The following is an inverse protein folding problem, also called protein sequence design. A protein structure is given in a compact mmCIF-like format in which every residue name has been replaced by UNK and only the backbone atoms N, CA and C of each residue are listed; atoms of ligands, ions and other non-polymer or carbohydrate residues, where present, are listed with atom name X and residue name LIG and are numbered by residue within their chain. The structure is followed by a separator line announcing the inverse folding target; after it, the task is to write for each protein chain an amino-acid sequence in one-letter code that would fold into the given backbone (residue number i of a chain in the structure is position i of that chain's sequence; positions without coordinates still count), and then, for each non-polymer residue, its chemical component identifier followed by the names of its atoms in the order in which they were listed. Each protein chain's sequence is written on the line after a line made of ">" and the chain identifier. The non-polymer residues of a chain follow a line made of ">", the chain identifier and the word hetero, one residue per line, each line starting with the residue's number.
data_IF_205502519926
#
_entry.id   IF_205502519926
#
_cell.length_a   1.000
_cell.length_b   1.000
_cell.length_c   1.000
_cell.angle_alpha   90.00
_cell.angle_beta   90.00
_cell.angle_gamma   90.00
#
_symmetry.space_group_name_H-M   'P 1'
#
loop_
_entity.id
_entity.type
_entity.pdbx_description
1 polymer ?
#
# COMPACT_ATOMS: atom_id res chain seq x y z
N UNK A 1 58.65 -32.64 37.67
CA UNK A 1 58.11 -31.05 37.69
C UNK A 1 57.29 -30.35 36.67
N UNK A 2 56.34 -29.66 37.23
CA UNK A 2 54.64 -29.73 36.48
C UNK A 2 54.94 -29.35 35.13
N UNK A 3 54.17 -29.47 34.38
CA UNK A 3 53.93 -29.08 32.59
C UNK A 3 53.28 -27.64 32.81
N UNK A 4 53.84 -26.97 32.33
CA UNK A 4 53.34 -25.17 32.49
C UNK A 4 52.40 -25.36 31.01
N UNK A 5 50.96 -25.64 31.35
CA UNK A 5 50.12 -25.12 30.55
C UNK A 5 49.71 -23.84 30.13
N UNK A 6 50.05 -23.17 28.41
CA UNK A 6 49.57 -22.35 28.32
C UNK A 6 48.36 -22.17 27.59
N UNK A 7 47.64 -21.65 28.72
CA UNK A 7 46.43 -21.06 27.89
C UNK A 7 45.82 -19.95 26.93
N UNK A 8 45.72 -20.28 25.65
CA UNK A 8 45.40 -18.87 24.66
C UNK A 8 44.16 -18.76 25.41
N UNK A 9 43.95 -17.27 26.38
CA UNK A 9 42.45 -17.01 25.92
C UNK A 9 42.20 -16.34 25.24
N UNK A 10 41.47 -16.54 24.03
CA UNK A 10 40.51 -16.21 22.69
C UNK A 10 39.56 -15.57 23.51
N UNK A 11 39.96 -13.71 23.07
CA UNK A 11 39.04 -13.09 23.42
C UNK A 11 38.31 -13.08 22.29
N UNK A 12 36.78 -13.90 22.32
CA UNK A 12 35.67 -13.67 21.21
C UNK A 12 35.24 -12.28 21.34
N UNK A 13 35.50 -11.12 20.66
CA UNK A 13 35.13 -9.86 21.11
C UNK A 13 33.50 -9.94 20.08
N UNK A 14 32.46 -10.28 21.08
CA UNK A 14 31.15 -10.26 20.77
C UNK A 14 30.80 -8.30 20.18
N UNK A 15 30.95 -8.03 19.15
CA UNK A 15 30.64 -6.36 18.71
C UNK A 15 29.07 -6.92 18.79
N UNK A 16 28.25 -7.01 20.12
CA UNK A 16 26.77 -6.63 20.12
C UNK A 16 26.53 -4.98 18.78
N UNK A 17 26.21 -5.74 17.53
CA UNK A 17 25.40 -4.90 16.68
C UNK A 17 24.23 -4.51 17.55
N UNK A 18 23.52 -3.04 17.40
CA UNK A 18 22.68 -2.21 18.05
C UNK A 18 22.01 -2.61 16.35
N UNK A 19 20.62 -3.34 16.40
CA UNK A 19 19.59 -3.84 15.51
C UNK A 19 19.38 -2.30 15.58
N UNK A 20 19.68 -1.51 14.18
CA UNK A 20 19.04 -0.61 14.07
C UNK A 20 17.60 -0.42 13.17
N UNK A 21 16.67 -0.24 14.80
CA UNK A 21 15.35 -0.20 13.92
C UNK A 21 14.48 0.85 13.66
N UNK A 22 15.09 1.07 12.63
CA UNK A 22 14.57 2.60 12.21
C UNK A 22 14.25 1.85 10.65
N UNK A 23 12.75 2.40 10.58
CA UNK A 23 12.56 1.65 9.27
C UNK A 23 12.27 3.12 8.10
N UNK A 24 12.87 2.50 7.65
CA UNK A 24 12.86 3.55 6.33
C UNK A 24 11.68 3.79 4.83
N UNK A 25 11.16 5.02 4.89
CA UNK A 25 9.87 5.13 4.30
C UNK A 25 9.89 5.95 3.09
N UNK A 26 9.19 5.69 1.59
CA UNK A 26 9.48 6.33 0.59
C UNK A 26 7.63 7.12 1.19
N UNK A 27 7.34 8.38 1.07
CA UNK A 27 6.50 8.71 0.70
C UNK A 27 6.26 9.41 -0.44
N UNK A 28 4.63 9.37 -0.84
CA UNK A 28 3.81 10.27 -2.27
C UNK A 28 2.97 10.77 -1.67
N UNK A 29 2.91 12.18 -2.06
CA UNK A 29 1.34 13.18 -1.33
C UNK A 29 1.16 13.68 -3.25
N UNK A 30 -0.14 13.55 -3.59
CA UNK A 30 -0.53 14.22 -4.69
C UNK A 30 -0.47 16.01 -4.89
N UNK A 31 0.01 15.92 -3.78
CA UNK A 31 -0.19 17.75 -3.78
C UNK A 31 -1.67 18.70 -3.61
N UNK A 32 -2.30 17.87 -2.82
CA UNK A 32 -3.43 18.46 -2.16
C UNK A 32 -3.44 18.74 -0.71
N UNK A 33 -3.83 19.83 -0.11
CA UNK A 33 -3.65 20.21 1.65
C UNK A 33 -4.41 19.02 2.79
N UNK A 34 -4.79 17.96 2.11
CA UNK A 34 -5.60 17.29 2.83
C UNK A 34 -4.72 16.16 3.41
N UNK A 35 -3.26 16.23 3.05
CA UNK A 35 -2.43 15.73 3.63
C UNK A 35 -1.44 16.31 5.24
N UNK A 36 -2.05 17.95 5.08
CA UNK A 36 -1.81 18.39 6.36
C UNK A 36 -2.64 18.29 7.20
N UNK A 37 -4.09 18.49 6.90
CA UNK A 37 -4.92 18.12 7.47
C UNK A 37 -5.70 17.12 8.71
N UNK A 38 -5.92 16.31 7.71
CA UNK A 38 -6.49 15.07 8.37
C UNK A 38 -4.85 13.94 9.13
N UNK A 39 -3.43 14.27 8.69
CA UNK A 39 -2.41 13.94 8.77
C UNK A 39 -2.08 12.42 8.57
N UNK A 40 -2.53 12.51 6.86
CA UNK A 40 -2.17 11.02 6.51
C UNK A 40 -1.43 11.60 4.84
N UNK A 41 -0.82 10.55 4.29
CA UNK A 41 0.58 10.56 3.01
C UNK A 41 -0.61 9.58 1.70
N UNK A 42 -0.51 10.24 0.87
CA UNK A 42 -1.09 8.85 -0.24
C UNK A 42 -0.72 8.09 -0.32
N UNK A 43 0.50 7.55 -0.31
CA UNK A 43 1.47 6.01 -0.35
C UNK A 43 2.38 6.49 0.46
N UNK A 44 2.98 5.15 1.21
CA UNK A 44 4.07 4.84 2.05
C UNK A 44 4.43 3.43 1.37
N UNK A 45 5.95 3.73 0.68
CA UNK A 45 7.08 2.44 0.60
C UNK A 45 7.93 1.76 1.67
N UNK A 46 7.37 0.96 2.27
CA UNK A 46 8.62 0.45 3.11
C UNK A 46 8.97 -0.79 3.23
N UNK A 47 10.20 -1.18 2.60
CA UNK A 47 10.77 -1.87 2.21
C UNK A 47 10.20 -2.28 0.89
N UNK A 48 9.63 -3.28 0.57
CA UNK A 48 9.63 -4.26 -0.71
C UNK A 48 7.90 -3.59 -0.66
N UNK A 49 7.17 -3.45 0.28
CA UNK A 49 5.46 -3.01 0.37
C UNK A 49 5.16 -1.58 0.35
N UNK A 50 4.15 -1.28 -1.05
CA UNK A 50 3.89 0.14 -0.92
C UNK A 50 2.35 -0.40 -0.50
N UNK A 51 1.92 0.72 0.58
CA UNK A 51 0.54 0.82 1.17
C UNK A 51 0.09 2.43 0.83
N UNK A 52 -1.01 2.07 0.03
CA UNK A 52 -1.76 3.20 -0.90
C UNK A 52 -3.09 3.37 -0.04
N UNK A 53 -2.94 4.32 0.66
CA UNK A 53 -3.84 5.02 1.59
C UNK A 53 -5.52 5.38 0.73
N UNK A 54 -7.08 5.42 1.15
CA UNK A 54 -8.13 4.85 0.73
C UNK A 54 -7.73 5.69 -0.45
N UNK A 55 -8.12 5.25 -1.30
CA UNK A 55 -8.18 6.59 -2.73
C UNK A 55 -10.03 6.59 -2.70
N UNK A 56 -10.28 7.84 -2.55
CA UNK A 56 -12.04 8.36 -2.58
C UNK A 56 -12.18 8.68 -3.90
N UNK A 57 -13.45 8.21 -4.11
CA UNK A 57 -14.50 8.44 -5.61
C UNK A 57 -14.97 9.84 -6.23
N UNK A 58 -14.61 10.48 -7.14
CA UNK A 58 -14.60 11.82 -7.62
C UNK A 58 -15.91 11.20 -8.39
N UNK A 59 -16.52 12.14 -8.53
CA UNK A 59 -18.22 12.02 -9.53
C UNK A 59 -19.46 12.03 -8.97
N UNK A 60 -20.28 11.66 -9.88
CA UNK A 60 -21.61 11.92 -9.78
C UNK A 60 -22.38 10.26 -9.30
N UNK A 61 -21.51 9.72 -9.96
CA UNK A 61 -22.41 8.52 -10.21
C UNK A 61 -20.99 7.48 -9.70
N UNK A 62 -21.58 6.42 -9.55
CA UNK A 62 -20.71 4.87 -9.29
C UNK A 62 -19.99 4.91 -10.31
N UNK A 63 -20.27 4.68 -11.02
CA UNK A 63 -18.97 4.47 -12.28
C UNK A 63 -18.14 5.59 -12.67
N UNK A 64 -18.42 6.71 -12.36
CA UNK A 64 -17.27 7.85 -12.66
C UNK A 64 -16.22 8.19 -11.69
N UNK A 65 -16.99 7.63 -10.19
CA UNK A 65 -16.21 7.41 -9.09
C UNK A 65 -15.24 6.22 -8.74
N UNK A 66 -15.34 4.62 -9.68
CA UNK A 66 -14.86 4.06 -9.49
C UNK A 66 -13.75 4.37 -10.55
N UNK A 67 -14.24 4.79 -11.71
CA UNK A 67 -13.15 5.46 -12.50
C UNK A 67 -12.05 6.09 -11.96
N UNK A 68 -11.99 7.21 -11.41
CA UNK A 68 -11.62 8.07 -10.82
C UNK A 68 -10.76 7.50 -9.35
N UNK A 69 -11.57 6.45 -8.72
CA UNK A 69 -10.78 5.88 -7.64
C UNK A 69 -9.08 5.25 -8.22
N UNK A 70 -9.53 4.35 -9.09
CA UNK A 70 -8.57 3.01 -9.88
C UNK A 70 -7.79 4.34 -10.83
N UNK A 71 -7.98 5.20 -11.63
CA UNK A 71 -7.27 6.50 -12.36
C UNK A 71 -6.52 6.68 -11.14
N UNK A 72 -6.67 7.20 -9.64
CA UNK A 72 -5.70 7.76 -8.78
C UNK A 72 -5.19 6.80 -8.20
N UNK A 73 -5.06 5.44 -8.24
CA UNK A 73 -4.46 4.13 -7.58
C UNK A 73 -3.06 4.00 -8.99
N UNK A 74 -3.75 3.92 -10.56
CA UNK A 74 -2.88 4.23 -11.18
C UNK A 74 -2.02 5.36 -10.89
N UNK A 75 -2.03 6.43 -10.90
CA UNK A 75 -0.91 7.32 -10.77
C UNK A 75 -0.01 6.82 -9.60
N UNK A 76 -0.45 6.42 -8.56
CA UNK A 76 0.37 5.92 -7.14
C UNK A 76 1.18 5.34 -7.99
N UNK A 77 0.58 4.45 -8.49
CA UNK A 77 1.94 3.15 -8.81
C UNK A 77 2.61 3.65 -9.86
N UNK A 78 2.38 4.21 -10.58
CA UNK A 78 3.02 4.91 -11.88
C UNK A 78 4.35 5.64 -11.25
N UNK A 79 3.89 6.86 -10.16
CA UNK A 79 4.96 7.46 -9.05
C UNK A 79 5.90 6.16 -8.85
N UNK A 80 5.47 4.93 -8.61
CA UNK A 80 6.86 4.13 -7.70
C UNK A 80 7.19 2.89 -8.66
N UNK A 81 7.34 3.34 -9.99
CA UNK A 81 7.41 2.29 -11.14
C UNK A 81 6.99 0.95 -11.23
N UNK A 82 5.22 0.97 -10.54
CA UNK A 82 4.77 0.35 -10.80
C UNK A 82 3.51 0.58 -11.39
N UNK A 83 2.84 -1.13 -11.48
CA UNK A 83 1.77 -1.60 -12.67
C UNK A 83 0.63 -1.74 -11.51
N UNK A 84 -0.82 -2.13 -11.99
CA UNK A 84 -1.68 -2.85 -11.60
C UNK A 84 -1.62 -4.41 -11.23
N UNK A 85 -0.52 -5.38 -11.95
CA UNK A 85 -0.10 -6.17 -11.60
C UNK A 85 0.73 -6.54 -9.94
N UNK A 86 1.19 -5.45 -9.76
CA UNK A 86 1.97 -5.16 -8.17
C UNK A 86 1.05 -5.26 -7.29
N UNK A 87 -0.39 -5.26 -7.54
CA UNK A 87 -1.55 -4.89 -6.44
C UNK A 87 -1.82 -6.56 -5.58
N UNK A 88 -1.20 -6.90 -4.49
CA UNK A 88 -1.64 -8.33 -4.08
C UNK A 88 -2.72 -8.12 -2.94
N UNK A 89 -3.26 -6.49 -2.50
CA UNK A 89 -4.61 -6.56 -1.64
C UNK A 89 -5.44 -5.47 -1.91
N UNK A 90 -6.69 -5.76 -1.88
CA UNK A 90 -7.83 -4.36 -2.21
C UNK A 90 -8.49 -4.51 -1.02
N UNK A 91 -8.94 -3.49 -0.33
CA UNK A 91 -10.07 -3.63 0.68
C UNK A 91 -10.88 -2.13 -0.14
N UNK A 92 -12.17 -2.61 -0.16
CA UNK A 92 -13.19 -1.28 -0.83
C UNK A 92 -14.29 -1.32 0.15
N UNK A 93 -14.14 -0.22 0.43
CA UNK A 93 -15.58 0.44 1.17
C UNK A 93 -16.18 1.21 0.33
N UNK A 94 -17.92 0.98 0.64
CA UNK A 94 -18.94 1.78 -0.50
C UNK A 94 -20.36 1.80 0.78
N UNK A 95 -20.94 3.32 0.05
CA UNK A 95 -22.44 3.71 0.95
C UNK A 95 -23.28 2.54 -0.28
N UNK A 96 -23.16 2.13 -1.15
CA UNK A 96 -24.03 1.26 -1.76
C UNK A 96 -23.42 -0.25 -2.33
N UNK A 97 -23.54 -1.05 -1.90
CA UNK A 97 -22.63 -2.25 -2.35
C UNK A 97 -23.29 -2.69 -3.97
N UNK A 98 -24.95 -2.50 -3.43
CA UNK A 98 -25.50 -3.28 -5.05
C UNK A 98 -25.08 -2.18 -6.08
N UNK A 99 -24.74 -1.03 -5.77
CA UNK A 99 -24.50 -0.19 -7.01
C UNK A 99 -22.84 -0.29 -7.25
N UNK A 100 -22.15 -0.95 -6.48
CA UNK A 100 -21.04 -1.07 -6.58
C UNK A 100 -20.97 -2.22 -7.30
N UNK A 101 -21.65 -3.43 -6.95
CA UNK A 101 -21.65 -4.57 -8.14
C UNK A 101 -21.62 -3.98 -9.40
N UNK A 102 -22.91 -3.40 -9.45
CA UNK A 102 -23.32 -3.06 -10.96
C UNK A 102 -21.73 -2.57 -12.22
N UNK A 103 -21.61 -1.57 -10.94
CA UNK A 103 -19.77 -0.71 -11.61
C UNK A 103 -19.13 -1.66 -11.80
N UNK A 104 -19.03 -2.67 -11.19
CA UNK A 104 -17.91 -3.44 -11.24
C UNK A 104 -16.75 -3.41 -12.32
N UNK A 105 -17.64 -3.41 -13.83
CA UNK A 105 -16.65 -3.33 -14.91
C UNK A 105 -15.62 -2.63 -15.02
N UNK A 106 -15.79 -1.84 -14.40
CA UNK A 106 -14.25 -0.40 -14.48
C UNK A 106 -13.01 -1.34 -13.60
N UNK A 107 -13.19 -2.03 -12.58
CA UNK A 107 -12.89 -2.56 -11.75
C UNK A 107 -12.11 -3.88 -12.76
N UNK A 108 -12.91 -4.83 -13.24
CA UNK A 108 -12.61 -5.68 -14.05
C UNK A 108 -11.61 -5.35 -15.28
N UNK A 109 -11.93 -3.87 -15.95
CA UNK A 109 -11.03 -3.42 -16.75
C UNK A 109 -10.09 -3.21 -16.38
N UNK A 110 -9.67 -2.68 -15.43
CA UNK A 110 -8.45 -2.38 -14.57
C UNK A 110 -7.25 -3.28 -14.13
N UNK A 111 -7.81 -4.42 -13.60
CA UNK A 111 -7.24 -6.06 -12.88
C UNK A 111 -6.99 -6.68 -14.29
N UNK A 112 -7.99 -6.14 -15.29
CA UNK A 112 -7.23 -7.19 -16.61
C UNK A 112 -7.42 -8.84 -16.48
N UNK A 113 -7.92 -9.33 -15.29
CA UNK A 113 -8.33 -10.70 -14.99
C UNK A 113 -7.37 -11.29 -14.12
N UNK A 114 -6.29 -10.01 -13.86
CA UNK A 114 -5.28 -10.90 -12.84
C UNK A 114 -6.18 -9.71 -10.80
N UNK A 115 -7.04 -10.64 -10.31
CA UNK A 115 -7.30 -9.87 -9.41
C UNK A 115 -6.84 -9.87 -8.00
N UNK A 116 -6.54 -8.84 -6.88
CA UNK A 116 -5.65 -8.87 -5.78
C UNK A 116 -6.59 -9.94 -4.90
N UNK A 117 -6.39 -10.67 -3.76
CA UNK A 117 -7.33 -11.04 -2.12
C UNK A 117 -8.10 -9.50 -2.39
N UNK A 118 -9.39 -9.82 -1.44
CA UNK A 118 -10.25 -8.81 -2.03
C UNK A 118 -11.19 -8.50 -1.07
N UNK A 119 -11.38 -7.26 -0.38
CA UNK A 119 -12.67 -7.15 1.02
C UNK A 119 -13.17 -6.35 0.66
N UNK A 120 -14.90 -6.79 0.39
CA UNK A 120 -15.77 -5.62 -0.13
C UNK A 120 -17.06 -5.47 0.92
N UNK A 121 -16.71 -4.08 1.78
CA UNK A 121 -18.16 -3.77 2.63
C UNK A 121 -19.14 -2.75 2.47
N UNK A 122 -19.89 -2.62 2.56
CA UNK A 122 -21.08 -1.32 2.99
C UNK A 122 -21.04 -0.48 4.03
N UNK A 123 -21.10 0.44 4.31
CA UNK A 123 -21.26 1.55 5.39
C UNK A 123 -21.52 2.31 5.61
N UNK A 124 -21.56 3.35 7.00
CA UNK A 124 -23.07 4.26 6.85
C UNK A 124 -22.40 5.52 6.04
N UNK A 125 -21.12 5.61 5.99
CA UNK A 125 -20.36 7.10 5.16
C UNK A 125 -19.27 6.93 4.48
N UNK A 126 -19.26 7.56 3.97
CA UNK A 126 -17.06 7.67 3.86
C UNK A 126 -16.95 8.81 4.38
N UNK A 127 -15.54 9.24 4.75
CA UNK A 127 -15.33 10.59 4.76
C UNK A 127 -15.63 12.20 3.98
N UNK A 128 -15.57 11.77 2.90
CA UNK A 128 -15.97 13.25 1.85
C UNK A 128 -17.89 12.75 1.67
N UNK A 129 -18.73 13.27 1.82
CA UNK A 129 -19.71 13.12 1.87
C UNK A 129 -20.56 12.96 0.59
N UNK A 130 -20.17 13.27 -0.69
CA UNK A 130 -20.51 12.54 -2.22
C UNK A 130 -19.71 11.78 -2.47
N UNK A 131 -18.86 11.27 -1.69
CA UNK A 131 -17.85 10.16 -1.83
C UNK A 131 -19.17 8.50 -1.72
N UNK A 132 -19.08 7.59 -2.46
CA UNK A 132 -20.16 6.88 -3.04
C UNK A 132 -19.26 5.39 -2.69
N UNK A 133 -17.61 5.84 -2.92
CA UNK A 133 -16.68 4.40 -3.09
C UNK A 133 -15.30 4.60 -2.18
N UNK A 134 -14.39 4.18 -1.60
CA UNK A 134 -13.14 4.31 -1.56
C UNK A 134 -12.22 3.06 -1.32
N UNK A 135 -11.40 3.08 -2.07
CA UNK A 135 -10.59 1.66 -2.29
C UNK A 135 -8.93 2.20 -1.22
N UNK A 136 -8.31 1.44 -0.78
CA UNK A 136 -7.36 1.34 -0.43
C UNK A 136 -6.30 -0.27 -0.67
N UNK A 137 -5.32 -0.43 -0.93
CA UNK A 137 -4.30 -1.16 -1.55
C UNK A 137 -3.18 -1.29 -0.79
N UNK A 138 -2.74 -2.72 -1.24
CA UNK A 138 -1.23 -2.77 -1.08
C UNK A 138 -0.72 -4.06 -2.09
N UNK A 139 0.38 -3.23 -2.81
CA UNK A 139 1.14 -3.07 -4.09
C UNK A 139 2.58 -4.15 -2.84
N UNK A 140 3.37 -4.54 -3.78
CA UNK A 140 4.79 -5.10 -4.07
C UNK A 140 5.55 -5.35 -4.66
N UNK A 141 6.84 -4.24 -4.56
CA UNK A 141 8.10 -4.45 -5.52
C UNK A 141 8.57 -5.57 -6.00
N UNK A 142 8.65 -5.77 -7.24
CA UNK A 142 9.24 -6.91 -7.11
C UNK A 142 10.36 -7.30 -6.33
N UNK A 143 11.05 -8.31 -6.49
CA UNK A 143 12.23 -8.43 -6.18
C UNK A 143 13.57 -7.87 -7.19
N UNK A 144 14.36 -7.29 -6.68
CA UNK A 144 15.42 -6.55 -7.31
C UNK A 144 16.13 -8.14 -7.98
N UNK A 145 16.20 -7.79 -9.21
CA UNK A 145 16.76 -8.88 -9.76
C UNK A 145 18.26 -8.92 -10.16
N UNK A 146 18.52 -9.90 -9.09
CA UNK A 146 20.08 -10.58 -8.49
C UNK A 146 20.52 -10.80 -6.91
N UNK A 147 19.74 -11.77 -6.32
CA UNK A 147 20.03 -12.52 -5.25
C UNK A 147 20.15 -13.75 -5.48
#
# INVERSE_FOLDING_TARGET
>A
MKPVLFVFALLFSFSVSAQNNTITKKKFHWGTESDTTAGYTQAVLSGSVLYISGTVGMGKTMEEQFRSVYGGIDRTLKHFGLTVANIVKENLYTTDIEAAKNANSVRKLFYKGDYPAATWVQISRLYMQEALVEVEIIAHLPPLKGE
#
